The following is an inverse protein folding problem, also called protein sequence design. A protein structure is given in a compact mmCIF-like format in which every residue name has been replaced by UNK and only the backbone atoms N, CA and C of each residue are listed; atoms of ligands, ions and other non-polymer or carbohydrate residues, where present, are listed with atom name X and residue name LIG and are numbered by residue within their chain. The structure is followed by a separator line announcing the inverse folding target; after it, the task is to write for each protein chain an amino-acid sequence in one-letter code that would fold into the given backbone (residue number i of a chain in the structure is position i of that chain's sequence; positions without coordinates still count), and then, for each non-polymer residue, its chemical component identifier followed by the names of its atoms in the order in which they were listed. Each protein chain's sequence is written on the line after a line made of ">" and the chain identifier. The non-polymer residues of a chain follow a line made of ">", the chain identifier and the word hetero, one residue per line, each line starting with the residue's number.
data_IF_238293114140
#
_entry.id   IF_238293114140
#
_cell.length_a   1.000
_cell.length_b   1.000
_cell.length_c   1.000
_cell.angle_alpha   90.00
_cell.angle_beta   90.00
_cell.angle_gamma   90.00
#
_symmetry.space_group_name_H-M   'P 1'
#
loop_
_entity.id
_entity.type
_entity.pdbx_description
1 polymer ?
#
# COMPACT_ATOMS: atom_id res chain seq x y z
N UNK A 1 16.64 19.98 -2.08
CA UNK A 1 15.94 20.55 -3.04
C UNK A 1 15.32 22.15 -1.72
N UNK A 2 15.54 22.72 -1.94
CA UNK A 2 14.89 24.05 -0.81
C UNK A 2 13.34 24.36 -1.73
N UNK A 3 12.72 23.43 -1.74
CA UNK A 3 11.29 24.10 -2.36
C UNK A 3 10.59 25.23 -1.20
N UNK A 4 10.71 26.25 -1.67
CA UNK A 4 10.11 27.12 -1.08
C UNK A 4 8.88 27.32 -1.49
N UNK A 5 8.36 26.00 -1.10
CA UNK A 5 6.72 26.21 -1.49
C UNK A 5 6.17 26.96 -0.55
N UNK A 6 5.17 27.78 -0.65
CA UNK A 6 3.86 28.32 -0.31
C UNK A 6 3.57 27.33 0.69
N UNK A 7 3.62 27.39 1.88
CA UNK A 7 3.45 26.76 2.57
C UNK A 7 2.06 26.71 3.43
N UNK A 8 1.10 27.31 2.32
CA UNK A 8 -0.50 27.23 2.98
C UNK A 8 -1.13 26.22 1.42
N UNK A 9 -0.89 26.51 0.62
CA UNK A 9 -1.44 25.53 -0.56
C UNK A 9 -0.86 24.66 -1.49
N UNK A 10 -1.43 23.44 -1.75
CA UNK A 10 -1.02 22.54 -2.10
C UNK A 10 -1.63 21.94 -3.22
N UNK A 11 -1.57 20.50 -3.86
CA UNK A 11 -2.34 19.97 -4.35
C UNK A 11 -3.76 19.71 -4.34
N UNK A 12 -3.78 19.52 -2.78
CA UNK A 12 -5.44 19.08 -2.20
C UNK A 12 -5.87 20.24 -2.41
N UNK A 13 -5.51 21.49 -2.31
CA UNK A 13 -6.55 23.25 -2.59
C UNK A 13 -6.66 23.04 -3.61
N UNK A 14 -6.18 22.11 -4.79
CA UNK A 14 -6.10 22.73 -6.18
C UNK A 14 -7.49 21.91 -6.77
N UNK A 15 -8.52 22.69 -7.65
CA UNK A 15 -9.27 22.24 -8.12
C UNK A 15 -9.27 22.45 -9.93
N UNK A 16 -8.26 22.56 -10.06
CA UNK A 16 -7.87 22.94 -11.78
C UNK A 16 -7.02 21.06 -12.10
N UNK A 17 -7.13 20.29 -12.65
CA UNK A 17 -6.70 19.16 -12.98
C UNK A 17 -5.83 19.55 -14.51
N UNK A 18 -5.69 20.55 -14.36
CA UNK A 18 -4.52 20.97 -15.78
C UNK A 18 -2.95 19.87 -15.54
N UNK A 19 -2.42 19.59 -14.59
CA UNK A 19 -1.64 18.63 -14.72
C UNK A 19 -1.39 17.44 -15.71
N UNK A 20 -2.74 17.16 -15.93
CA UNK A 20 -3.41 15.78 -16.57
C UNK A 20 -3.13 15.91 -18.42
N UNK A 21 -2.58 17.71 -18.68
CA UNK A 21 -2.24 18.13 -19.93
C UNK A 21 -0.97 18.73 -19.71
N UNK A 22 0.16 18.68 -21.19
CA UNK A 22 1.82 18.72 -21.11
C UNK A 22 1.50 20.16 -21.14
N UNK A 23 0.43 20.96 -21.57
CA UNK A 23 0.09 22.12 -22.03
C UNK A 23 -0.40 22.96 -20.86
N UNK A 24 -1.12 22.27 -20.22
CA UNK A 24 -1.91 22.82 -19.10
C UNK A 24 -1.62 23.93 -18.09
N UNK A 25 -2.89 24.92 -18.07
CA UNK A 25 -2.43 26.19 -17.64
C UNK A 25 -2.65 25.76 -15.93
N UNK A 26 -1.47 26.04 -15.38
CA UNK A 26 -1.14 25.25 -13.53
C UNK A 26 -2.03 26.96 -12.63
N UNK A 27 -2.33 26.82 -11.92
CA UNK A 27 -2.27 27.79 -10.89
C UNK A 27 -1.34 28.41 -10.63
N UNK A 28 -1.22 29.50 -10.35
CA UNK A 28 0.49 29.69 -9.10
C UNK A 28 0.85 29.30 -8.04
N UNK A 29 -0.16 28.52 -7.39
CA UNK A 29 0.44 27.59 -6.06
C UNK A 29 1.03 26.38 -6.47
N UNK A 30 1.25 26.09 -7.85
CA UNK A 30 0.98 24.75 -8.31
C UNK A 30 2.48 23.88 -8.37
N UNK A 31 2.24 23.12 -7.67
CA UNK A 31 3.73 22.28 -7.73
C UNK A 31 4.89 21.95 -8.91
N UNK A 32 3.96 21.89 -9.73
CA UNK A 32 4.45 21.55 -10.86
C UNK A 32 4.69 22.21 -11.59
N UNK A 33 4.61 24.09 -11.82
CA UNK A 33 5.28 24.91 -11.67
C UNK A 33 6.18 25.84 -10.92
N UNK A 34 6.52 25.06 -10.09
CA UNK A 34 7.29 25.57 -8.98
C UNK A 34 8.75 24.40 -9.36
N UNK A 35 8.59 23.19 -9.93
CA UNK A 35 9.45 22.97 -10.65
C UNK A 35 10.91 23.22 -11.38
N UNK A 36 11.89 23.40 -11.15
CA UNK A 36 13.09 23.42 -12.20
C UNK A 36 12.84 22.37 -13.26
N UNK A 37 13.66 22.65 -14.32
CA UNK A 37 14.22 21.85 -15.32
C UNK A 37 15.06 20.86 -14.59
N UNK A 38 15.87 21.21 -13.49
CA UNK A 38 17.00 20.46 -13.26
C UNK A 38 16.32 19.44 -11.59
N UNK A 39 15.41 20.04 -10.80
CA UNK A 39 14.28 18.61 -10.46
C UNK A 39 13.54 18.01 -11.23
N UNK A 40 13.39 18.09 -12.82
CA UNK A 40 12.28 17.37 -13.52
C UNK A 40 13.25 16.48 -14.37
N UNK A 41 14.19 16.75 -14.27
CA UNK A 41 15.74 15.75 -15.21
C UNK A 41 16.28 14.77 -14.03
N UNK A 42 16.11 15.44 -12.59
CA UNK A 42 16.69 14.71 -11.64
C UNK A 42 15.72 13.49 -11.81
N UNK A 43 14.46 13.88 -11.19
CA UNK A 43 13.11 12.60 -11.66
C UNK A 43 13.58 12.01 -12.81
N UNK A 44 13.36 12.39 -13.91
CA UNK A 44 13.41 11.73 -14.91
C UNK A 44 14.52 10.98 -14.92
N UNK A 45 15.57 10.86 -14.05
CA UNK A 45 17.00 9.77 -14.21
C UNK A 45 16.00 9.08 -13.36
N UNK A 46 15.70 9.40 -11.85
CA UNK A 46 15.47 7.97 -11.15
C UNK A 46 14.31 7.27 -11.62
N UNK A 47 13.65 7.59 -12.18
CA UNK A 47 13.03 6.51 -13.59
C UNK A 47 13.54 5.64 -14.58
N UNK A 48 15.03 6.15 -15.35
CA UNK A 48 15.34 5.71 -16.34
C UNK A 48 16.95 4.98 -15.95
N UNK A 49 17.57 5.40 -14.41
CA UNK A 49 18.87 4.51 -14.31
C UNK A 49 18.37 3.42 -12.90
N UNK A 50 17.26 3.55 -12.49
CA UNK A 50 16.99 2.94 -11.34
C UNK A 50 16.45 1.36 -12.19
N UNK A 51 17.01 0.56 -12.51
CA UNK A 51 15.95 -0.84 -13.32
C UNK A 51 14.98 -1.10 -12.45
N UNK A 52 14.79 -1.25 -11.25
CA UNK A 52 13.41 -1.86 -10.54
C UNK A 52 12.51 -0.50 -10.17
N UNK A 53 12.66 1.20 -10.16
CA UNK A 53 12.11 1.28 -10.46
C UNK A 53 11.26 1.99 -11.45
N UNK A 54 12.01 1.71 -12.86
CA UNK A 54 11.76 1.54 -13.94
C UNK A 54 10.92 0.63 -14.65
N UNK A 55 11.13 -0.54 -14.13
CA UNK A 55 10.46 -2.04 -14.13
C UNK A 55 9.19 -1.83 -13.85
N UNK A 56 8.68 -1.21 -12.40
CA UNK A 56 7.77 -1.22 -11.78
C UNK A 56 7.10 0.23 -12.07
N UNK A 57 7.47 1.09 -12.52
CA UNK A 57 6.79 2.26 -12.59
C UNK A 57 6.26 1.52 -14.75
N UNK A 58 6.65 0.89 -15.42
CA UNK A 58 6.07 0.54 -16.44
C UNK A 58 5.24 -0.60 -16.42
N UNK A 59 5.37 -1.11 -15.45
CA UNK A 59 4.19 -2.36 -14.73
C UNK A 59 3.20 -2.03 -14.41
N UNK A 60 3.24 -0.86 -13.59
CA UNK A 60 2.26 -0.22 -13.15
C UNK A 60 1.34 0.51 -14.04
N UNK A 61 1.56 1.54 -15.09
CA UNK A 61 1.32 1.76 -16.44
C UNK A 61 0.54 1.13 -17.23
N UNK A 62 1.31 -0.15 -17.50
CA UNK A 62 0.80 -1.03 -18.27
C UNK A 62 -0.85 -1.76 -18.07
N UNK A 63 -0.58 -2.41 -16.55
CA UNK A 63 -1.31 -2.70 -15.94
C UNK A 63 -3.13 -2.06 -15.41
N UNK A 64 -2.74 -0.69 -15.13
CA UNK A 64 -3.56 0.54 -15.17
C UNK A 64 -4.49 0.82 -16.79
N UNK A 65 -3.22 1.38 -17.67
CA UNK A 65 -3.76 1.77 -18.89
C UNK A 65 -4.29 0.50 -20.05
N UNK A 66 -4.00 -0.89 -19.83
CA UNK A 66 -4.80 -1.67 -21.27
C UNK A 66 -5.85 -2.10 -20.36
N UNK A 67 -6.17 -2.18 -19.05
CA UNK A 67 -7.50 -2.48 -18.61
C UNK A 67 -7.91 -1.94 -17.69
N UNK A 68 -7.98 -0.24 -17.75
CA UNK A 68 -8.45 0.11 -16.89
C UNK A 68 -10.45 0.48 -17.89
N UNK A 69 -10.79 0.27 -15.78
CA UNK A 69 -12.13 -0.32 -16.03
C UNK A 69 -12.68 -1.24 -16.40
N UNK A 70 -12.08 -2.04 -16.34
CA UNK A 70 -12.47 -3.41 -17.21
C UNK A 70 -11.59 -4.77 -15.71
N UNK A 71 -10.59 -4.48 -15.27
CA UNK A 71 -10.24 -5.69 -13.84
C UNK A 71 -11.13 -4.68 -12.93
N UNK A 72 -11.08 -5.58 -12.09
CA UNK A 72 -10.88 -5.70 -10.64
C UNK A 72 -9.47 -5.26 -9.76
N UNK A 73 -9.76 -5.01 -8.70
CA UNK A 73 -8.14 -4.77 -8.32
C UNK A 73 -7.07 -5.69 -7.78
N UNK A 74 -7.95 -7.05 -7.56
CA UNK A 74 -7.83 -8.10 -7.76
C UNK A 74 -6.43 -8.54 -9.05
N UNK A 75 -7.45 -8.60 -9.93
CA UNK A 75 -6.94 -8.43 -11.48
C UNK A 75 -6.11 -8.07 -12.12
N UNK A 76 -6.34 -6.98 -11.27
CA UNK A 76 -4.82 -5.39 -11.53
C UNK A 76 -3.73 -6.07 -10.61
N UNK A 77 -3.91 -6.26 -9.20
CA UNK A 77 -2.49 -6.99 -8.39
C UNK A 77 -1.75 -8.21 -9.34
N UNK A 78 -2.54 -9.23 -9.91
CA UNK A 78 -2.09 -10.31 -10.39
C UNK A 78 -1.41 -9.87 -11.57
N UNK A 79 -2.57 -8.91 -12.67
CA UNK A 79 -0.94 -8.57 -13.62
C UNK A 79 0.12 -7.55 -13.70
N UNK A 80 0.06 -6.91 -12.59
CA UNK A 80 1.33 -6.12 -11.84
C UNK A 80 2.41 -7.13 -11.70
N UNK A 81 1.99 -8.32 -10.44
CA UNK A 81 3.11 -9.29 -10.51
C UNK A 81 3.53 -9.95 -11.69
N UNK A 82 2.56 -10.40 -12.73
CA UNK A 82 3.18 -11.01 -13.89
C UNK A 82 4.13 -9.87 -14.32
N UNK A 83 3.97 -8.70 -14.60
CA UNK A 83 4.67 -7.53 -15.53
C UNK A 83 5.82 -7.23 -14.41
N UNK A 84 5.76 -7.26 -13.42
CA UNK A 84 7.05 -7.71 -12.42
C UNK A 84 7.92 -8.43 -12.53
N UNK A 85 7.54 -9.50 -13.07
CA UNK A 85 7.91 -11.13 -12.78
C UNK A 85 8.15 -11.88 -11.62
N UNK A 86 7.03 -11.41 -10.67
CA UNK A 86 7.28 -11.90 -9.25
C UNK A 86 6.64 -13.01 -9.22
N UNK A 87 7.09 -14.40 -8.81
CA UNK A 87 7.00 -15.51 -8.58
C UNK A 87 6.28 -16.14 -6.88
N UNK A 88 6.67 -15.48 -6.19
CA UNK A 88 6.09 -15.85 -4.81
C UNK A 88 5.53 -14.42 -3.98
N UNK A 89 4.17 -14.69 -3.90
CA UNK A 89 3.59 -13.54 -3.00
C UNK A 89 3.44 -13.68 -1.69
N UNK A 90 3.89 -12.59 -1.19
CA UNK A 90 3.50 -12.75 0.58
C UNK A 90 1.61 -12.15 0.79
N UNK A 91 0.89 -12.29 1.75
CA UNK A 91 -0.13 -11.97 2.09
C UNK A 91 0.29 -11.48 3.79
N UNK A 92 0.08 -10.31 4.30
CA UNK A 92 0.24 -10.18 5.06
C UNK A 92 -1.36 -9.73 5.78
N UNK A 93 -2.18 -10.36 6.42
CA UNK A 93 -3.85 -10.54 6.77
C UNK A 93 -3.39 -9.72 7.79
N UNK A 94 -5.22 -9.52 8.31
CA UNK A 94 -5.83 -9.42 9.76
C UNK A 94 -6.22 -10.88 10.21
N UNK A 95 -6.38 -11.39 11.13
CA UNK A 95 -6.99 -12.30 11.58
C UNK A 95 -8.47 -12.29 11.31
N UNK A 96 -9.18 -11.28 11.45
CA UNK A 96 -10.11 -10.83 10.84
C UNK A 96 -10.67 -11.45 9.61
N UNK A 97 -9.56 -11.56 8.94
CA UNK A 97 -9.50 -11.16 7.22
C UNK A 97 -9.18 -13.08 6.78
N UNK A 98 -9.13 -14.06 7.38
CA UNK A 98 -8.42 -15.46 7.07
C UNK A 98 -8.93 -15.66 5.88
N UNK A 99 -10.11 -15.57 5.90
CA UNK A 99 -11.07 -16.21 5.29
C UNK A 99 -10.82 -15.95 3.76
N UNK A 100 -11.03 -14.49 3.81
CA UNK A 100 -11.03 -13.87 2.49
C UNK A 100 -9.46 -14.00 1.88
N UNK A 101 -8.33 -14.09 2.80
CA UNK A 101 -7.05 -14.12 2.12
C UNK A 101 -6.69 -15.92 2.21
N UNK A 102 -7.52 -16.53 2.39
CA UNK A 102 -7.42 -17.89 2.42
C UNK A 102 -8.33 -18.21 0.16
N UNK A 103 -9.07 -17.82 0.32
CA UNK A 103 -9.43 -17.11 -0.88
C UNK A 103 -8.25 -16.70 -2.36
N UNK A 104 -8.22 -15.16 -2.04
CA UNK A 104 -7.24 -14.82 -2.52
C UNK A 104 -6.06 -15.76 -2.46
N UNK A 105 -5.49 -16.75 -1.82
CA UNK A 105 -4.01 -17.40 -2.14
C UNK A 105 -4.74 -18.36 -2.91
N UNK A 106 -5.71 -18.81 -3.18
CA UNK A 106 -6.22 -20.06 -3.64
C UNK A 106 -6.38 -19.90 -5.31
N UNK A 107 -7.02 -18.62 -5.13
CA UNK A 107 -6.51 -17.73 -6.61
C UNK A 107 -5.32 -17.19 -7.32
N UNK A 108 -4.36 -17.13 -6.45
CA UNK A 108 -3.29 -16.55 -6.86
C UNK A 108 -2.50 -17.60 -7.49
N UNK A 109 -2.71 -19.20 -6.41
CA UNK A 109 -1.94 -20.42 -6.96
C UNK A 109 -2.52 -20.47 -8.06
N UNK A 110 -3.89 -20.75 -8.35
CA UNK A 110 -4.48 -21.21 -9.93
C UNK A 110 -3.56 -20.35 -10.83
N UNK A 111 -3.40 -19.39 -10.92
CA UNK A 111 -2.28 -18.30 -11.78
C UNK A 111 -1.39 -18.41 -11.83
N UNK A 112 -0.67 -19.26 -10.81
CA UNK A 112 0.81 -19.76 -11.13
C UNK A 112 1.66 -19.41 -9.43
N UNK A 113 1.51 -18.65 -9.05
CA UNK A 113 2.27 -18.21 -8.09
C UNK A 113 2.15 -19.17 -6.53
N UNK A 114 3.55 -18.72 -6.60
CA UNK A 114 3.77 -19.31 -4.64
C UNK A 114 3.21 -18.09 -3.84
N UNK A 115 3.01 -18.67 -3.04
CA UNK A 115 1.82 -18.56 -1.85
C UNK A 115 2.17 -18.48 -0.51
N UNK A 116 2.62 -17.59 0.17
CA UNK A 116 2.89 -17.55 1.89
C UNK A 116 2.39 -16.29 2.28
N UNK A 117 1.70 -16.61 3.74
CA UNK A 117 0.70 -15.58 4.15
C UNK A 117 0.98 -15.58 5.77
N UNK A 118 0.89 -14.41 6.56
CA UNK A 118 1.57 -14.34 7.36
C UNK A 118 0.11 -14.01 8.30
N UNK A 119 -0.72 -14.39 9.56
CA UNK A 119 -1.76 -13.40 10.26
C UNK A 119 -0.69 -12.68 11.04
N UNK A 120 -1.59 -11.19 11.23
CA UNK A 120 -1.28 -10.19 12.29
C UNK A 120 -0.86 -10.41 13.38
N UNK A 121 -1.50 -11.74 14.15
CA UNK A 121 -1.65 -12.40 15.54
C UNK A 121 -0.13 -13.12 15.44
N UNK A 122 0.52 -13.52 14.41
CA UNK A 122 1.80 -13.99 14.85
C UNK A 122 2.32 -13.68 16.01
N UNK A 123 3.18 -14.99 16.70
CA UNK A 123 3.68 -14.90 17.55
C UNK A 123 3.01 -14.78 18.65
N UNK A 124 1.87 -14.22 19.16
CA UNK A 124 0.77 -14.48 20.29
C UNK A 124 1.43 -13.77 21.39
N UNK A 125 1.80 -12.31 21.02
CA UNK A 125 2.57 -11.61 21.94
C UNK A 125 1.48 -10.78 22.83
N UNK A 126 1.19 -10.29 24.20
CA UNK A 126 1.14 -9.77 24.82
C UNK A 126 0.88 -8.28 25.02
N UNK A 127 0.01 -7.34 24.41
CA UNK A 127 0.00 -5.86 24.50
C UNK A 127 0.99 -5.09 25.45
N UNK A 128 0.85 -6.07 26.72
CA UNK A 128 1.76 -5.59 27.62
C UNK A 128 3.28 -5.36 27.85
N UNK A 129 3.66 -5.76 26.84
CA UNK A 129 5.41 -6.29 26.12
C UNK A 129 5.43 -4.46 25.29
N UNK A 130 4.04 -4.25 25.14
CA UNK A 130 4.61 -2.84 24.51
C UNK A 130 4.82 -1.67 25.71
N UNK A 131 4.13 -2.17 27.16
CA UNK A 131 4.25 -0.74 28.20
C UNK A 131 2.66 -0.10 28.13
N UNK A 132 1.65 -1.10 27.64
CA UNK A 132 -0.09 -0.65 27.78
C UNK A 132 0.10 -1.70 29.09
N UNK A 133 -0.47 -1.01 30.13
CA UNK A 133 -1.17 -1.44 31.38
C UNK A 133 -1.78 -2.27 31.47
N UNK A 134 -2.36 -4.04 32.52
CA UNK A 134 -3.36 -4.03 32.81
C UNK A 134 -4.86 -2.97 32.80
N UNK A 135 -4.69 -1.97 33.62
CA UNK A 135 -5.75 -1.10 33.38
C UNK A 135 -6.33 -0.59 31.85
N UNK A 136 -5.51 -0.14 31.25
CA UNK A 136 -5.52 0.48 30.22
C UNK A 136 -6.45 -1.03 28.80
N UNK A 137 -5.78 -2.04 29.31
CA UNK A 137 -6.63 -3.29 28.53
C UNK A 137 -7.96 -3.78 28.63
N UNK A 138 -8.22 -3.47 30.26
CA UNK A 138 -9.74 -3.80 30.41
C UNK A 138 -10.77 -2.73 29.79
N UNK A 139 -10.14 -1.71 29.23
CA UNK A 139 -10.95 -0.67 27.94
C UNK A 139 -10.77 -1.33 26.67
N UNK A 140 -10.21 -2.08 26.56
CA UNK A 140 -9.89 -2.47 24.43
C UNK A 140 -10.64 -3.66 24.53
N UNK A 141 -11.30 -3.56 23.31
CA UNK A 141 -12.43 -4.18 22.47
C UNK A 141 -11.59 -4.95 21.75
N UNK A 142 -10.12 -5.04 21.41
CA UNK A 142 -9.54 -5.48 20.24
C UNK A 142 -8.85 -6.71 20.89
N UNK A 143 -9.17 -7.22 22.21
CA UNK A 143 -8.34 -8.40 22.83
C UNK A 143 -6.64 -7.53 23.35
N UNK A 144 -6.42 -8.88 24.05
CA UNK A 144 -5.07 -8.57 24.96
C UNK A 144 -3.49 -8.94 23.55
N UNK A 145 -3.76 -9.73 22.86
CA UNK A 145 -2.69 -10.44 21.78
C UNK A 145 -2.62 -9.02 20.61
N UNK A 146 -1.95 -8.59 20.98
CA UNK A 146 -1.32 -7.37 19.95
C UNK A 146 -0.86 -8.44 18.75
N UNK A 147 -1.11 -7.01 17.59
CA UNK A 147 -0.70 -7.78 16.04
C UNK A 147 0.65 -6.62 15.81
N UNK A 148 1.28 -7.64 15.39
CA UNK A 148 2.59 -8.04 15.32
C UNK A 148 3.29 -7.32 13.69
N UNK A 149 2.83 -6.41 12.99
CA UNK A 149 3.22 -6.45 11.63
C UNK A 149 4.94 -6.40 11.46
N UNK A 150 5.55 -5.93 12.46
CA UNK A 150 6.84 -6.02 12.07
C UNK A 150 7.55 -7.33 11.64
N UNK A 151 6.71 -8.68 12.63
CA UNK A 151 7.27 -10.05 12.59
C UNK A 151 6.52 -10.54 11.64
N UNK A 152 5.32 -9.80 10.81
CA UNK A 152 4.77 -10.05 9.47
C UNK A 152 5.65 -10.00 8.63
N UNK A 153 6.47 -8.44 8.48
CA UNK A 153 7.89 -8.54 7.43
C UNK A 153 8.65 -9.39 7.62
N UNK A 154 8.97 -9.08 8.79
CA UNK A 154 10.46 -10.39 8.92
C UNK A 154 9.81 -11.96 8.38
N UNK A 155 9.19 -12.34 8.95
CA UNK A 155 8.53 -14.39 8.31
C UNK A 155 8.53 -13.91 6.23
N UNK A 156 8.02 -12.84 6.31
CA UNK A 156 7.28 -12.79 4.35
C UNK A 156 9.06 -12.37 4.19
N UNK A 157 9.98 -11.69 4.48
CA UNK A 157 11.56 -11.49 4.61
C UNK A 157 11.88 -12.34 4.30
N UNK A 158 11.86 -13.29 5.29
CA UNK A 158 12.44 -14.98 5.51
C UNK A 158 12.36 -16.01 4.43
N UNK A 159 10.85 -15.65 3.84
CA UNK A 159 10.39 -16.47 2.76
C UNK A 159 10.85 -16.11 1.67
N UNK A 160 11.60 -14.79 1.50
CA UNK A 160 11.94 -14.43 0.02
C UNK A 160 10.83 -14.08 -0.84
N UNK A 161 9.72 -13.58 -0.11
CA UNK A 161 8.65 -12.88 -1.38
C UNK A 161 8.88 -11.89 -1.83
N UNK A 162 8.29 -11.53 -3.11
CA UNK A 162 8.70 -10.64 -4.15
C UNK A 162 8.18 -9.28 -4.47
N UNK A 163 6.28 -9.86 -4.10
CA UNK A 163 5.79 -8.58 -4.12
C UNK A 163 4.61 -9.14 -2.69
N UNK A 164 3.97 -8.37 -1.89
CA UNK A 164 3.85 -8.25 -0.71
C UNK A 164 1.87 -7.61 -0.71
N UNK A 165 0.86 -8.53 -0.19
CA UNK A 165 -0.47 -8.00 -0.57
C UNK A 165 -0.76 -7.70 0.89
N UNK A 166 -1.35 -6.59 1.60
CA UNK A 166 -1.74 -6.01 2.44
C UNK A 166 -3.34 -6.68 2.39
N UNK A 167 -3.64 -7.52 3.59
CA UNK A 167 -5.34 -7.69 4.01
C UNK A 167 -5.43 -6.98 4.83
N UNK A 168 -5.95 -5.61 5.26
CA UNK A 168 -6.79 -5.07 5.92
C UNK A 168 -5.95 -5.05 7.46
N UNK A 169 -4.86 -4.69 7.21
CA UNK A 169 -3.82 -4.35 8.29
C UNK A 169 -4.74 -2.87 8.90
N UNK A 170 -4.69 -3.06 10.46
CA UNK A 170 -5.30 -1.68 11.16
C UNK A 170 -4.22 -0.44 10.71
N UNK A 171 -4.84 0.79 10.86
CA UNK A 171 -3.97 1.99 10.37
C UNK A 171 -2.51 1.97 11.71
N UNK A 172 -1.67 2.67 11.11
CA UNK A 172 -0.42 2.20 11.87
C UNK A 172 0.23 0.76 11.83
N UNK A 173 -0.49 -0.13 11.62
CA UNK A 173 0.10 -1.77 11.42
C UNK A 173 0.89 -1.93 9.83
N UNK A 174 0.03 -1.59 9.14
CA UNK A 174 0.39 -1.07 7.59
C UNK A 174 1.54 -0.43 7.43
N UNK A 175 1.53 1.12 8.08
CA UNK A 175 2.78 1.69 8.00
C UNK A 175 3.96 1.17 8.88
N UNK A 176 3.81 0.14 9.90
CA UNK A 176 5.06 -1.04 10.22
C UNK A 176 5.16 -2.27 9.18
N UNK A 177 4.10 -2.30 8.51
CA UNK A 177 4.84 -3.73 7.72
C UNK A 177 5.28 -3.22 6.75
N UNK A 178 5.01 -2.29 6.15
CA UNK A 178 5.53 -1.65 4.97
C UNK A 178 6.53 -1.33 5.08
N UNK A 179 7.12 -0.50 6.48
CA UNK A 179 8.40 -0.19 6.63
C UNK A 179 9.53 -0.76 6.64
N UNK A 180 9.19 -2.51 7.45
CA UNK A 180 9.82 -3.59 7.33
C UNK A 180 9.83 -4.56 6.43
N UNK A 181 9.03 -4.05 5.28
CA UNK A 181 8.97 -5.44 4.27
C UNK A 181 9.96 -4.83 3.30
N UNK A 182 11.08 -6.05 2.79
CA UNK A 182 12.01 -5.81 1.97
C UNK A 182 11.26 -5.79 0.64
N UNK A 183 10.34 -6.71 0.23
CA UNK A 183 9.38 -6.55 -0.94
C UNK A 183 8.60 -5.89 -1.46
N UNK A 184 7.90 -4.99 -2.43
CA UNK A 184 7.01 -4.48 -2.77
C UNK A 184 6.09 -4.64 -2.43
N UNK A 185 4.84 -3.39 -1.59
CA UNK A 185 3.44 -3.75 -1.17
C UNK A 185 2.87 -2.87 -1.54
N UNK A 186 1.43 -4.14 -1.65
CA UNK A 186 0.34 -3.39 -2.32
C UNK A 186 -0.90 -3.49 -1.32
N UNK A 187 -1.84 -2.29 -1.14
CA UNK A 187 -2.99 -2.48 -0.16
C UNK A 187 -4.14 -3.19 -1.30
N UNK A 188 -4.81 -4.42 -0.71
CA UNK A 188 -6.17 -4.86 -1.39
C UNK A 188 -7.14 -4.69 -0.70
N UNK A 189 -7.18 -4.88 0.77
CA UNK A 189 -7.40 -4.31 1.87
C UNK A 189 -7.71 -3.39 3.01
N UNK A 190 -8.01 -2.26 3.19
CA UNK A 190 -8.31 -1.23 3.73
C UNK A 190 -8.78 -1.30 5.08
N UNK A 191 -8.47 -1.42 6.16
CA UNK A 191 -9.42 -2.36 7.14
C UNK A 191 -10.17 -0.68 7.70
N UNK A 192 -11.25 -1.24 7.72
CA UNK A 192 -12.88 -0.33 8.19
C UNK A 192 -13.51 -1.20 8.78
N UNK A 193 -13.99 -1.26 10.11
CA UNK A 193 -14.53 -1.88 10.86
C UNK A 193 -16.09 -1.71 10.47
N UNK A 194 -16.38 0.09 10.56
CA UNK A 194 -17.88 0.42 10.75
C UNK A 194 -18.22 0.28 9.39
N UNK A 195 -17.61 0.23 8.55
CA UNK A 195 -17.81 0.17 6.89
C UNK A 195 -17.59 -0.91 6.18
N UNK A 196 -17.19 -1.95 6.67
CA UNK A 196 -16.96 -3.24 6.08
C UNK A 196 -15.79 -3.31 4.83
N UNK A 197 -14.80 -2.50 5.58
CA UNK A 197 -13.74 -2.51 4.93
C UNK A 197 -13.32 -0.96 3.90
N UNK A 198 -14.83 -0.53 3.92
CA UNK A 198 -14.76 0.64 2.89
C UNK A 198 -14.59 1.89 3.18
N UNK A 199 -13.53 2.04 3.36
CA UNK A 199 -13.32 3.70 3.82
C UNK A 199 -13.19 4.68 3.13
N UNK A 200 -13.93 5.06 1.98
CA UNK A 200 -14.00 5.53 1.08
C UNK A 200 -15.26 6.34 1.25
N UNK A 201 -16.16 5.69 1.68
CA UNK A 201 -17.22 6.00 1.66
C UNK A 201 -17.77 7.40 2.99
N UNK A 202 -17.18 7.29 4.16
CA UNK A 202 -17.10 8.47 4.97
C UNK A 202 -16.32 9.96 4.56
N UNK A 203 -15.57 9.98 3.32
CA UNK A 203 -14.71 10.92 3.23
C UNK A 203 -15.54 11.83 2.61
N UNK A 204 -16.89 11.51 1.73
CA UNK A 204 -17.65 12.32 1.25
C UNK A 204 -18.67 12.63 2.39
N UNK A 205 -19.30 12.52 3.52
CA UNK A 205 -19.88 12.22 4.34
C UNK A 205 -19.45 13.01 5.93
N UNK A 206 -18.17 13.14 5.51
CA UNK A 206 -17.45 13.89 7.21
C UNK A 206 -17.44 15.24 7.21
N UNK A 207 -18.93 15.25 8.29
CA UNK A 207 -19.25 16.56 8.97
C UNK A 207 -18.45 16.88 10.10
#
# INVERSE_FOLDING_TARGET
>A
MEHKANTHFSCVDCMSKSCLKLDGKNPPFCLTTALSEDDRDEMRRQYTLDKTVQKVAIASAEADGLFYGQHTRVEDTIEFANRINAHKIGIATCVGLLSESRTLAKILRKKGFDVYGVCCKVGSVGKTRLGITEEQLASFKSGRIMCNPVLQAKLLNEAETELNIIMGLCVGHDSLFIKYSNALCTSLVVKDRVLGNNPEHPVFDYK
#
